data_IF_167767561752
#
_entry.id   IF_167767561752
#
_cell.length_a   1.000
_cell.length_b   1.000
_cell.length_c   1.000
_cell.angle_alpha   90.00
_cell.angle_beta   90.00
_cell.angle_gamma   90.00
#
_symmetry.space_group_name_H-M   'P 1'
#
loop_
_entity.id
_entity.type
_entity.pdbx_description
1 polymer ?
#
# COMPACT_ATOMS: atom_id res chain seq x y z
N UNK A 1 45.57 -33.77 -0.41
CA UNK A 1 44.61 -33.54 0.46
C UNK A 1 43.11 -32.39 -0.09
N UNK A 2 42.34 -33.33 -0.68
CA UNK A 2 41.15 -32.71 -0.68
C UNK A 2 41.20 -31.17 -1.29
N UNK A 3 41.67 -31.06 -2.73
CA UNK A 3 40.70 -29.68 -3.63
C UNK A 3 39.21 -30.10 -3.58
N UNK A 4 38.70 -29.92 -2.79
CA UNK A 4 36.77 -30.08 -3.08
C UNK A 4 36.75 -28.99 -4.10
N UNK A 5 36.50 -29.48 -5.19
CA UNK A 5 35.94 -28.51 -6.37
C UNK A 5 35.11 -27.53 -5.81
N UNK A 6 35.50 -26.16 -6.33
CA UNK A 6 34.88 -25.24 -5.67
C UNK A 6 33.38 -25.06 -6.54
N UNK A 7 32.66 -25.64 -6.49
CA UNK A 7 31.38 -25.49 -7.45
C UNK A 7 30.47 -24.58 -7.63
N UNK A 8 30.91 -23.02 -6.83
CA UNK A 8 30.71 -21.83 -7.42
C UNK A 8 29.33 -21.00 -6.77
N UNK A 9 28.83 -22.69 -5.56
CA UNK A 9 27.36 -21.72 -4.90
C UNK A 9 27.87 -20.95 -4.40
N UNK A 10 28.89 -21.12 -3.66
CA UNK A 10 29.32 -19.59 -2.29
C UNK A 10 28.82 -18.32 -2.96
N UNK A 11 28.80 -18.24 -4.15
CA UNK A 11 28.66 -16.77 -5.27
C UNK A 11 27.61 -16.27 -5.04
N UNK A 12 26.19 -17.89 -5.01
CA UNK A 12 24.36 -17.43 -5.72
C UNK A 12 24.43 -16.13 -4.29
N UNK A 13 24.69 -16.35 -3.16
CA UNK A 13 23.72 -14.97 -2.33
C UNK A 13 24.97 -13.66 -2.89
N UNK A 14 26.01 -13.79 -2.96
CA UNK A 14 26.36 -12.18 -3.70
C UNK A 14 25.79 -12.13 -4.86
N UNK A 15 25.66 -12.81 -5.94
CA UNK A 15 24.62 -12.78 -6.96
C UNK A 15 23.32 -12.26 -6.81
N UNK A 16 22.59 -13.13 -6.13
CA UNK A 16 20.87 -12.63 -5.45
C UNK A 16 21.17 -11.05 -4.57
N UNK A 17 22.11 -10.80 -4.00
CA UNK A 17 22.45 -9.40 -3.52
C UNK A 17 22.64 -8.25 -4.78
N UNK A 18 23.37 -8.90 -5.29
CA UNK A 18 23.78 -7.89 -6.73
C UNK A 18 22.30 -7.48 -7.39
N UNK A 19 21.60 -8.10 -8.03
CA UNK A 19 20.60 -8.73 -8.12
C UNK A 19 19.62 -7.93 -7.81
N UNK A 20 19.36 -8.04 -6.45
CA UNK A 20 18.53 -7.42 -5.71
C UNK A 20 18.64 -5.90 -5.62
N UNK A 21 19.98 -5.72 -5.10
CA UNK A 21 20.73 -3.87 -5.11
C UNK A 21 20.41 -4.08 -6.61
N UNK A 22 20.51 -3.83 -7.66
CA UNK A 22 20.07 -3.52 -9.28
C UNK A 22 18.49 -3.15 -9.26
N UNK A 23 17.84 -4.21 -8.72
CA UNK A 23 16.29 -4.21 -9.10
C UNK A 23 16.14 -2.87 -7.89
N UNK A 24 16.14 -2.48 -7.07
CA UNK A 24 15.91 -2.09 -5.78
C UNK A 24 14.46 -2.67 -4.63
N UNK A 25 14.29 -1.87 -4.29
CA UNK A 25 13.06 -2.54 -3.33
C UNK A 25 11.93 -1.49 -3.60
N UNK A 26 10.30 -1.67 -4.05
CA UNK A 26 9.51 -0.93 -3.75
C UNK A 26 8.92 -1.24 -2.73
N UNK A 27 7.91 -0.09 -1.85
CA UNK A 27 7.69 -0.28 -0.71
C UNK A 27 6.11 0.77 -0.34
N UNK A 28 5.06 0.26 -0.65
CA UNK A 28 4.02 0.70 -0.40
C UNK A 28 3.60 1.54 0.96
N UNK A 29 3.61 2.23 1.86
CA UNK A 29 2.95 2.61 3.06
C UNK A 29 1.11 3.28 2.46
N UNK A 30 0.46 3.38 3.61
CA UNK A 30 -0.93 3.53 3.64
C UNK A 30 -1.42 4.27 4.60
N UNK A 31 -1.90 5.55 4.94
CA UNK A 31 -1.83 5.97 6.26
C UNK A 31 -2.83 6.41 6.41
N UNK A 32 -4.08 5.65 7.18
CA UNK A 32 -5.26 6.00 7.35
C UNK A 32 -5.82 6.47 9.17
N UNK A 33 -6.73 7.08 8.93
CA UNK A 33 -6.91 7.97 10.62
C UNK A 33 -7.91 8.84 10.08
N UNK A 34 -8.49 9.46 11.35
CA UNK A 34 -9.20 10.62 11.44
C UNK A 34 -8.65 12.01 11.19
N UNK A 35 -9.52 12.49 10.48
CA UNK A 35 -9.32 13.56 10.40
C UNK A 35 -8.82 14.71 11.08
N UNK A 36 -7.18 15.71 11.29
CA UNK A 36 -6.65 16.35 12.46
C UNK A 36 -5.71 15.47 13.09
N UNK A 37 -5.66 14.47 13.19
CA UNK A 37 -5.13 13.29 13.98
C UNK A 37 -3.18 13.68 13.77
N UNK A 38 -2.69 14.29 12.84
CA UNK A 38 -1.32 14.70 12.09
C UNK A 38 -0.77 13.97 11.43
N UNK A 39 -1.99 12.83 10.47
CA UNK A 39 -1.29 11.61 9.59
C UNK A 39 -0.25 12.38 8.83
N UNK A 40 -0.32 13.51 7.70
CA UNK A 40 0.39 14.04 6.57
C UNK A 40 1.71 14.33 7.23
N UNK A 41 2.10 14.92 8.64
CA UNK A 41 2.87 15.67 9.66
C UNK A 41 3.65 14.60 10.23
N UNK A 42 3.17 13.33 10.48
CA UNK A 42 3.94 11.66 10.87
C UNK A 42 4.72 11.58 9.35
N UNK A 43 3.77 11.63 8.43
CA UNK A 43 4.83 11.21 6.88
C UNK A 43 5.85 12.09 6.91
N UNK A 44 5.47 13.29 6.87
CA UNK A 44 6.68 14.45 7.02
C UNK A 44 8.04 13.81 7.60
N UNK A 45 7.73 13.34 9.08
CA UNK A 45 8.27 13.32 9.76
C UNK A 45 9.20 11.90 9.55
N UNK A 46 8.31 11.07 9.32
CA UNK A 46 9.17 9.64 9.29
C UNK A 46 10.10 9.54 8.14
N UNK A 47 9.60 10.02 7.01
CA UNK A 47 10.81 9.79 5.83
C UNK A 47 11.67 10.90 5.07
N UNK A 48 11.90 11.99 6.66
CA UNK A 48 13.09 13.26 6.21
C UNK A 48 13.62 13.36 5.01
N UNK A 49 13.05 14.28 4.47
CA UNK A 49 13.70 14.48 3.24
C UNK A 49 14.93 15.77 3.78
N UNK A 50 16.28 14.90 3.80
CA UNK A 50 17.29 15.52 3.39
C UNK A 50 17.07 16.14 1.93
N UNK A 51 15.89 15.25 1.06
CA UNK A 51 15.51 15.61 -0.18
C UNK A 51 14.83 16.61 -0.40
N UNK A 52 14.94 17.58 0.45
CA UNK A 52 14.33 19.35 -0.02
C UNK A 52 14.85 20.10 0.72
N UNK A 53 16.76 19.82 0.29
CA UNK A 53 16.80 21.36 0.53
C UNK A 53 16.34 22.45 -0.03
N UNK A 54 15.47 22.33 -0.94
CA UNK A 54 14.93 23.85 -1.72
C UNK A 54 13.33 23.65 -1.70
N UNK A 55 12.62 23.23 -0.51
CA UNK A 55 11.13 23.86 -0.95
C UNK A 55 11.27 24.99 0.10
N UNK A 56 10.58 26.26 -0.76
CA UNK A 56 9.49 27.09 0.14
C UNK A 56 8.98 26.25 0.56
N UNK A 57 8.97 26.55 2.13
CA UNK A 57 8.32 26.53 3.16
C UNK A 57 6.50 27.36 2.47
N UNK A 58 5.87 26.36 1.97
CA UNK A 58 4.45 26.30 1.31
C UNK A 58 3.52 27.32 2.95
N UNK A 59 2.59 28.34 2.80
CA UNK A 59 1.86 29.01 3.82
C UNK A 59 1.26 28.09 4.65
N UNK A 60 1.16 28.26 5.61
CA UNK A 60 0.51 27.71 6.94
C UNK A 60 -0.98 27.61 6.18
N UNK A 61 -1.43 28.14 5.10
CA UNK A 61 -2.98 27.77 4.62
C UNK A 61 -3.31 27.14 3.65
N UNK A 62 -1.96 26.73 3.24
CA UNK A 62 -1.73 25.79 2.07
C UNK A 62 -1.97 23.59 3.18
N UNK A 63 -1.18 23.92 4.16
CA UNK A 63 -0.67 22.86 4.80
C UNK A 63 -2.28 22.31 5.74
N UNK A 64 -3.11 22.65 5.20
CA UNK A 64 -4.48 22.75 5.99
C UNK A 64 -5.52 22.33 4.34
N UNK A 65 -4.93 21.81 3.55
CA UNK A 65 -5.55 21.23 2.77
C UNK A 65 -6.22 19.91 3.21
N UNK A 66 -7.52 20.11 3.73
CA UNK A 66 -8.04 18.43 4.26
C UNK A 66 -8.08 17.37 2.87
N UNK A 67 -6.89 16.76 3.43
CA UNK A 67 -7.40 15.53 1.95
C UNK A 67 -8.56 15.35 1.86
N UNK A 68 -9.22 15.42 0.44
CA UNK A 68 -10.34 15.22 0.14
C UNK A 68 -10.16 13.57 -0.84
N UNK A 69 -9.41 13.39 -1.78
CA UNK A 69 -9.37 12.15 -2.30
C UNK A 69 -7.67 11.93 -1.90
N UNK A 70 -7.87 10.46 -2.40
CA UNK A 70 -6.46 9.64 -2.13
C UNK A 70 -5.46 10.20 -3.15
N UNK A 71 -4.68 10.78 -2.08
CA UNK A 71 -2.89 10.84 -3.05
C UNK A 71 -1.75 9.74 -2.85
N UNK A 72 -1.25 9.54 -4.08
CA UNK A 72 -0.12 9.18 -3.98
C UNK A 72 1.19 9.90 -4.08
N UNK A 73 2.05 9.28 -3.25
CA UNK A 73 3.74 10.44 -2.84
C UNK A 73 4.78 9.20 -3.36
N UNK A 74 4.96 9.12 -4.62
CA UNK A 74 6.05 8.57 -4.61
C UNK A 74 8.18 8.71 -4.31
N UNK A 75 8.53 8.75 -3.72
CA UNK A 75 10.04 9.21 -2.99
C UNK A 75 11.12 8.00 -3.49
N UNK A 76 11.83 8.16 -4.16
CA UNK A 76 13.12 7.49 -4.16
C UNK A 76 14.14 7.84 -3.02
N UNK A 77 14.58 7.05 -2.13
CA UNK A 77 15.30 6.67 -1.23
C UNK A 77 16.37 6.26 -1.55
N UNK A 78 17.97 6.49 -1.59
CA UNK A 78 19.33 5.70 -1.74
C UNK A 78 19.60 6.05 -0.46
N UNK A 79 19.82 4.86 0.25
CA UNK A 79 20.98 4.26 1.17
C UNK A 79 21.90 3.40 1.10
N UNK A 80 23.27 3.80 1.48
CA UNK A 80 24.29 2.80 1.12
C UNK A 80 24.40 2.24 -0.16
N UNK A 81 23.98 2.58 -1.27
CA UNK A 81 24.11 2.29 -2.57
C UNK A 81 22.65 1.50 -2.90
N UNK A 82 22.00 1.47 -1.99
CA UNK A 82 20.26 0.57 -2.24
C UNK A 82 19.76 1.24 -2.48
N UNK A 83 18.58 1.42 -3.79
CA UNK A 83 17.57 2.18 -3.63
C UNK A 83 16.45 1.46 -3.32
N UNK A 84 15.42 2.38 -2.88
CA UNK A 84 14.25 2.37 -2.15
C UNK A 84 13.20 2.97 -2.91
N UNK A 85 12.17 3.16 -3.96
CA UNK A 85 11.33 3.25 -3.79
C UNK A 85 9.98 3.26 -3.23
N UNK A 86 9.40 4.41 -1.93
CA UNK A 86 8.69 4.27 -1.25
C UNK A 86 7.51 5.17 -1.65
N UNK A 87 6.10 4.62 -2.22
CA UNK A 87 4.78 5.08 -2.12
C UNK A 87 4.24 5.27 -0.78
N UNK A 88 4.05 6.67 -0.65
CA UNK A 88 3.10 6.69 0.34
C UNK A 88 1.77 7.10 0.05
N UNK A 89 0.78 6.42 0.60
CA UNK A 89 -0.54 6.83 0.00
C UNK A 89 -1.15 7.48 1.24
N UNK A 90 -1.93 8.47 1.28
CA UNK A 90 -2.04 9.59 1.85
C UNK A 90 -3.99 9.44 1.57
N UNK A 91 -4.70 9.15 2.73
CA UNK A 91 -6.16 9.08 3.06
C UNK A 91 -6.82 10.29 3.06
N UNK A 92 -7.77 10.48 2.58
CA UNK A 92 -8.90 11.11 3.14
C UNK A 92 -9.01 10.65 4.74
N UNK A 93 -9.30 12.06 5.79
CA UNK A 93 -9.21 11.81 7.43
C UNK A 93 -11.37 11.68 7.27
N UNK A 94 -11.36 10.14 7.87
CA UNK A 94 -12.70 9.96 7.55
C UNK A 94 -13.30 10.53 9.11
N UNK A 95 -14.78 10.94 8.93
CA UNK A 95 -15.09 11.49 10.54
C UNK A 95 -15.23 12.38 11.19
N UNK A 96 -15.22 13.24 9.50
CA UNK A 96 -15.67 14.71 9.73
C UNK A 96 -17.08 15.08 9.20
N UNK A 97 -17.85 14.10 8.47
CA UNK A 97 -18.85 13.70 7.79
C UNK A 97 -20.23 13.68 8.98
N UNK A 98 -21.14 13.82 8.97
CA UNK A 98 -22.48 13.75 9.53
C UNK A 98 -22.80 12.08 9.53
N UNK A 99 -22.83 11.41 8.70
CA UNK A 99 -22.97 9.69 8.23
C UNK A 99 -21.44 9.09 7.79
N UNK A 100 -20.98 8.38 8.71
CA UNK A 100 -19.75 7.75 8.33
C UNK A 100 -19.71 6.13 8.30
N UNK A 101 -21.12 5.98 8.44
CA UNK A 101 -20.97 4.06 7.63
C UNK A 101 -20.53 3.44 6.99
N UNK A 102 -19.83 4.14 5.85
CA UNK A 102 -19.39 3.81 5.17
C UNK A 102 -17.74 4.36 4.81
N UNK A 103 -17.48 5.00 5.65
CA UNK A 103 -15.94 5.70 5.31
C UNK A 103 -14.91 4.77 5.53
N UNK A 104 -15.22 3.44 5.40
CA UNK A 104 -13.75 2.57 4.95
C UNK A 104 -13.94 1.66 3.29
N UNK A 105 -15.30 1.95 2.95
CA UNK A 105 -15.19 1.90 1.51
C UNK A 105 -14.32 1.56 0.19
N UNK A 106 -13.88 3.34 0.39
CA UNK A 106 -13.01 3.80 -0.68
C UNK A 106 -11.41 3.41 -0.44
N UNK A 107 -11.27 3.45 0.77
CA UNK A 107 -9.91 2.52 0.94
C UNK A 107 -9.88 1.02 1.49
N UNK A 108 -10.86 0.65 0.77
CA UNK A 108 -11.03 -0.80 0.47
C UNK A 108 -10.94 -1.24 -0.61
N UNK A 109 -11.49 -0.37 -1.51
CA UNK A 109 -11.68 -0.72 -2.83
C UNK A 109 -10.08 0.05 -3.58
N UNK A 110 -9.70 1.00 -2.91
CA UNK A 110 -8.48 0.81 -3.44
C UNK A 110 -7.47 0.13 -3.66
N UNK A 111 -7.55 -0.40 -2.14
CA UNK A 111 -6.60 -1.99 -1.73
C UNK A 111 -7.41 -3.04 -2.77
N UNK A 112 -8.36 -3.59 -3.07
CA UNK A 112 -8.99 -4.38 -3.86
C UNK A 112 -8.25 -3.71 -5.32
N UNK A 113 -7.80 -2.87 -5.79
CA UNK A 113 -7.93 -2.21 -7.11
C UNK A 113 -6.40 -2.33 -7.32
N UNK A 114 -5.64 -2.15 -6.25
CA UNK A 114 -4.11 -2.44 -6.12
C UNK A 114 -3.63 -3.73 -6.82
N UNK A 115 -4.31 -4.92 -6.27
CA UNK A 115 -4.39 -6.06 -6.24
C UNK A 115 -5.31 -6.96 -7.55
N UNK A 116 -6.02 -5.90 -7.52
CA UNK A 116 -6.47 -6.41 -9.05
C UNK A 116 -5.67 -6.11 -10.33
N UNK A 117 -5.30 -4.62 -9.91
CA UNK A 117 -3.85 -4.19 -11.49
C UNK A 117 -2.62 -5.22 -11.01
N UNK A 118 -2.77 -5.69 -10.17
CA UNK A 118 -1.13 -6.48 -10.05
C UNK A 118 -1.75 -7.92 -10.32
N UNK A 119 -3.18 -8.73 -10.25
CA UNK A 119 -3.45 -9.93 -10.42
C UNK A 119 -3.57 -9.79 -12.03
N UNK A 120 -4.13 -8.97 -13.00
CA UNK A 120 -3.86 -8.43 -14.79
C UNK A 120 -2.25 -8.12 -14.83
N UNK A 121 -1.67 -8.12 -14.33
CA UNK A 121 -0.34 -8.22 -14.61
C UNK A 121 0.63 -9.42 -14.58
N UNK A 122 0.36 -9.99 -13.33
CA UNK A 122 0.65 -11.46 -13.08
C UNK A 122 0.29 -12.27 -14.23
N UNK A 123 -1.24 -12.22 -14.34
CA UNK A 123 -2.07 -13.20 -15.64
C UNK A 123 -1.33 -13.06 -17.18
N UNK A 124 -0.91 -11.31 -17.40
CA UNK A 124 -0.35 -11.21 -18.87
C UNK A 124 0.64 -11.37 -19.58
N UNK A 125 1.06 -11.15 -20.42
CA UNK A 125 2.27 -11.70 -21.04
C UNK A 125 3.40 -11.69 -20.42
N UNK A 126 3.39 -9.90 -20.29
CA UNK A 126 4.84 -9.39 -19.98
C UNK A 126 5.02 -9.40 -18.80
N UNK A 127 5.53 -10.63 -18.13
CA UNK A 127 5.81 -11.34 -16.88
C UNK A 127 7.46 -10.78 -15.92
N UNK A 128 7.92 -9.93 -17.18
CA UNK A 128 9.32 -9.44 -16.57
C UNK A 128 9.88 -8.44 -15.72
N UNK A 129 8.71 -7.11 -16.26
CA UNK A 129 8.97 -5.81 -15.48
C UNK A 129 7.32 -5.58 -14.41
N UNK A 130 6.84 -6.38 -14.06
CA UNK A 130 5.53 -6.06 -13.09
C UNK A 130 6.30 -5.13 -11.67
N UNK A 131 5.74 -3.58 -11.92
CA UNK A 131 6.06 -3.00 -10.55
C UNK A 131 5.30 -3.52 -9.30
N UNK A 132 5.28 -2.91 -8.12
CA UNK A 132 4.69 -3.81 -6.96
C UNK A 132 4.15 -2.40 -6.35
N UNK A 133 2.63 -2.11 -6.92
CA UNK A 133 1.96 -1.04 -6.17
C UNK A 133 1.03 -1.50 -4.95
N UNK A 134 1.30 -3.14 -4.75
CA UNK A 134 0.36 -3.20 -3.55
C UNK A 134 0.70 -2.53 -2.42
N UNK A 135 0.03 -2.15 -1.52
CA UNK A 135 -0.42 -1.77 -0.15
C UNK A 135 0.47 -2.70 0.95
N UNK A 136 1.65 -2.51 1.44
CA UNK A 136 2.44 -3.50 2.31
C UNK A 136 1.84 -3.38 3.16
N UNK A 137 1.74 -2.04 4.24
CA UNK A 137 1.03 -1.86 5.37
C UNK A 137 0.31 -0.32 5.53
N UNK A 138 -0.71 -0.78 6.40
CA UNK A 138 -1.87 0.37 6.63
C UNK A 138 -1.09 0.81 8.24
N UNK A 139 -0.67 1.93 8.44
CA UNK A 139 -0.76 2.98 9.17
C UNK A 139 -2.30 3.90 10.05
N UNK A 140 -2.57 3.32 10.93
CA UNK A 140 -3.87 3.05 11.62
C UNK A 140 -3.76 4.22 12.79
N UNK A 141 -4.24 5.77 12.68
CA UNK A 141 -4.32 6.82 13.60
C UNK A 141 -5.53 6.48 14.55
N UNK A 142 -4.93 6.13 15.77
CA UNK A 142 -6.29 5.73 16.61
C UNK A 142 -6.34 7.81 17.36
N UNK A 143 -7.08 7.87 17.34
CA UNK A 143 -7.26 9.19 18.15
C UNK A 143 -7.33 9.22 19.50
N UNK A 144 -6.48 10.22 19.97
CA UNK A 144 -6.32 10.61 21.73
C UNK A 144 -7.19 10.71 22.97
N UNK A 145 -8.46 11.14 22.10
CA UNK A 145 -9.05 11.59 22.63
C UNK A 145 -10.40 10.12 22.77
N UNK A 146 -10.15 10.20 24.02
CA UNK A 146 -11.46 8.96 24.44
C UNK A 146 -10.75 7.76 25.51
N UNK A 147 -12.26 6.61 25.97
CA UNK A 147 -11.38 6.35 27.04
C UNK A 147 -11.13 4.68 26.45
N UNK A 148 -11.99 4.62 25.17
CA UNK A 148 -11.26 3.10 24.45
C UNK A 148 -11.09 2.91 22.92
N UNK A 149 -11.52 2.11 21.70
CA UNK A 149 -11.56 2.46 21.13
C UNK A 149 -13.44 2.81 20.09
N UNK A 150 -13.00 3.92 19.17
CA UNK A 150 -14.47 4.40 18.99
C UNK A 150 -15.18 2.96 17.92
N UNK A 151 -16.36 2.65 18.05
CA UNK A 151 -17.34 2.24 17.21
C UNK A 151 -16.39 2.30 15.48
N UNK A 152 -16.57 2.91 15.11
CA UNK A 152 -16.28 4.25 13.60
C UNK A 152 -14.61 3.08 13.59
N UNK A 153 -14.00 3.86 14.46
CA UNK A 153 -12.49 2.43 14.11
C UNK A 153 -12.25 0.89 14.24
N UNK A 154 -13.32 0.63 15.37
CA UNK A 154 -13.70 -0.90 15.05
C UNK A 154 -14.51 -1.66 14.04
N UNK A 155 -14.96 -0.93 13.18
CA UNK A 155 -15.58 -1.07 11.73
C UNK A 155 -14.72 -1.27 10.74
N UNK A 156 -13.92 0.21 10.77
CA UNK A 156 -12.90 0.21 9.62
C UNK A 156 -11.54 -0.52 9.55
N UNK A 157 -11.14 -0.89 10.68
CA UNK A 157 -10.21 -1.87 10.72
C UNK A 157 -10.79 -3.60 10.58
N UNK A 158 -12.11 -3.73 11.29
CA UNK A 158 -12.76 -5.01 10.85
C UNK A 158 -12.87 -5.08 9.54
N UNK A 159 -12.85 -3.66 8.53
CA UNK A 159 -12.91 -4.07 7.16
C UNK A 159 -11.59 -4.35 6.07
N UNK A 160 -10.47 -3.79 7.22
CA UNK A 160 -8.95 -3.87 6.01
C UNK A 160 -8.53 -4.99 6.82
N UNK A 161 -8.35 -5.59 8.03
CA UNK A 161 -7.43 -6.59 8.24
C UNK A 161 -7.59 -7.78 7.83
N UNK A 162 -8.20 -7.72 6.54
CA UNK A 162 -7.79 -9.09 6.05
C UNK A 162 -7.26 -8.71 4.93
N UNK A 163 -7.10 -7.78 4.03
CA UNK A 163 -6.48 -7.12 3.14
C UNK A 163 -4.97 -6.66 3.26
N UNK A 164 -4.96 -5.75 4.46
CA UNK A 164 -3.52 -5.43 4.65
C UNK A 164 -3.55 -5.64 6.46
N UNK A 165 -2.03 -5.31 6.25
CA UNK A 165 -1.03 -5.70 7.91
C UNK A 165 -1.52 -4.13 7.84
N UNK A 166 -2.15 -4.18 9.52
CA UNK A 166 -2.64 -2.57 10.19
C UNK A 166 -1.80 -2.74 10.97
N UNK A 167 -0.79 -1.15 11.43
CA UNK A 167 0.17 -1.23 11.97
C UNK A 167 -0.86 0.06 13.02
N UNK A 168 -1.56 -0.50 14.44
CA UNK A 168 -2.31 0.80 15.32
C UNK A 168 -1.14 1.71 16.03
N UNK A 169 -1.54 3.00 15.65
CA UNK A 169 -0.63 4.18 16.32
C UNK A 169 -1.44 5.17 16.80
N UNK A 170 -0.93 5.26 18.23
CA UNK A 170 -1.76 6.54 18.68
C UNK A 170 -1.22 7.50 18.82
N UNK A 171 -2.32 8.74 18.13
CA UNK A 171 -1.68 9.82 17.27
C UNK A 171 -1.71 10.89 18.63
N UNK A 172 -0.88 11.79 18.56
CA UNK A 172 -0.54 13.47 19.64
C UNK A 172 -0.65 12.53 21.02
N UNK A 173 0.61 11.79 20.97
CA UNK A 173 0.64 11.42 22.91
C UNK A 173 1.19 12.50 23.24
N UNK A 174 1.39 13.26 23.13
CA UNK A 174 1.76 14.55 23.43
C UNK A 174 0.40 15.13 24.65
N UNK A 175 -0.61 15.14 24.18
CA UNK A 175 -2.12 15.22 24.96
C UNK A 175 -2.35 14.46 26.00
N UNK A 176 -1.33 13.24 26.28
CA UNK A 176 -1.72 12.42 27.57
C UNK A 176 -0.06 12.52 28.06
N UNK A 177 -0.51 12.12 29.53
CA UNK A 177 0.35 11.77 30.52
C UNK A 177 1.11 10.51 30.54
N UNK A 178 2.32 9.98 30.77
CA UNK A 178 2.51 8.98 30.98
C UNK A 178 1.65 7.66 31.41
N UNK A 179 1.22 7.75 32.70
CA UNK A 179 0.53 6.70 33.06
C UNK A 179 -0.99 6.60 31.96
N UNK A 180 -1.53 7.72 31.55
CA UNK A 180 -2.89 7.69 31.07
C UNK A 180 -1.98 6.75 29.29
N UNK A 181 -1.40 6.76 28.76
CA UNK A 181 -0.66 6.37 27.40
C UNK A 181 -0.92 5.05 27.69
N UNK A 182 -0.19 4.41 28.94
CA UNK A 182 -0.04 3.22 29.69
C UNK A 182 -1.51 2.48 29.55
N UNK A 183 -2.51 3.09 30.29
CA UNK A 183 -3.71 2.74 30.43
C UNK A 183 -4.79 2.61 29.27
N UNK A 184 -4.09 3.46 28.46
CA UNK A 184 -4.73 3.47 26.83
C UNK A 184 -4.36 2.49 26.13
N UNK A 185 -2.90 2.25 26.00
CA UNK A 185 -2.31 1.19 25.42
C UNK A 185 -3.08 -0.41 25.70
N UNK A 186 -2.96 -0.30 27.20
CA UNK A 186 -3.99 -1.78 27.50
C UNK A 186 -5.74 -1.82 27.33
N UNK A 187 -6.05 -0.87 27.23
CA UNK A 187 -7.20 -0.93 27.02
C UNK A 187 -7.12 -1.46 25.48
N UNK A 188 -6.51 -0.47 24.29
CA UNK A 188 -6.97 -0.69 22.83
C UNK A 188 -6.47 -2.44 22.76
N UNK A 189 -5.55 -2.58 23.35
CA UNK A 189 -5.07 -4.11 22.79
C UNK A 189 -5.90 -5.23 23.41
N UNK A 190 -7.04 -5.12 24.60
CA UNK A 190 -8.07 -5.68 25.43
C UNK A 190 -8.99 -5.83 24.49
N UNK A 191 -9.70 -4.28 23.85
CA UNK A 191 -10.51 -4.56 22.82
C UNK A 191 -10.35 -5.14 21.30
N UNK A 192 -9.05 -5.32 21.25
CA UNK A 192 -8.54 -5.23 19.42
C UNK A 192 -8.72 -6.77 19.78
N UNK A 193 -8.33 -7.30 20.40
CA UNK A 193 -8.74 -8.97 21.41
C UNK A 193 -10.17 -9.15 20.98
N UNK A 194 -11.05 -8.58 22.10
CA UNK A 194 -12.55 -8.79 22.29
C UNK A 194 -13.25 -8.75 21.06
N UNK A 195 -12.37 -7.64 19.96
CA UNK A 195 -13.32 -7.53 18.68
C UNK A 195 -12.36 -8.93 17.50
N UNK A 196 -11.91 -9.40 17.81
CA UNK A 196 -11.25 -10.52 16.91
C UNK A 196 -10.98 -9.50 16.01
N UNK A 197 -9.51 -8.82 16.21
CA UNK A 197 -9.28 -7.44 14.81
C UNK A 197 -7.60 -7.83 14.60
N UNK A 198 -7.13 -9.04 13.51
CA UNK A 198 -5.77 -9.27 13.23
C UNK A 198 -5.19 -8.13 12.94
N UNK A 199 -4.29 -7.08 13.99
CA UNK A 199 -3.69 -6.33 13.28
C UNK A 199 -2.03 -6.92 12.96
N UNK A 200 -1.26 -6.75 12.83
CA UNK A 200 0.17 -7.18 12.42
C UNK A 200 0.63 -7.82 13.67
N UNK A 201 1.10 -8.85 13.36
CA UNK A 201 1.67 -9.44 14.06
C UNK A 201 3.12 -9.93 13.91
N UNK A 202 4.37 -9.55 14.93
CA UNK A 202 5.76 -9.43 14.38
C UNK A 202 6.07 -11.45 14.51
N UNK A 203 6.49 -11.94 13.44
CA UNK A 203 7.30 -13.17 13.51
C UNK A 203 7.53 -13.70 14.68
N UNK A 204 7.30 -14.88 15.14
CA UNK A 204 8.35 -15.84 16.24
C UNK A 204 9.31 -15.60 15.87
N UNK A 205 10.58 -15.20 16.67
CA UNK A 205 11.71 -14.98 16.17
C UNK A 205 12.69 -16.56 16.49
N UNK A 206 13.67 -16.63 15.65
CA UNK A 206 13.74 -18.07 15.62
C UNK A 206 14.63 -18.49 16.73
N UNK A 207 14.51 -19.83 17.13
CA UNK A 207 15.74 -20.21 18.24
C UNK A 207 16.82 -19.85 18.05
N UNK A 208 17.31 -19.26 16.93
CA UNK A 208 18.83 -19.55 16.77
C UNK A 208 19.02 -18.07 16.54
N UNK A 209 18.51 -17.00 16.81
CA UNK A 209 18.73 -15.48 16.70
C UNK A 209 19.20 -14.72 17.77
N UNK A 210 20.04 -13.87 17.84
CA UNK A 210 20.79 -13.37 19.08
C UNK A 210 19.48 -12.97 20.14
N UNK A 211 20.07 -13.12 21.50
CA UNK A 211 19.22 -13.00 22.72
C UNK A 211 18.60 -11.23 22.82
N UNK A 212 19.79 -10.68 22.21
CA UNK A 212 19.15 -9.00 22.01
C UNK A 212 18.66 -8.59 21.26
N UNK A 213 18.30 -9.54 20.02
CA UNK A 213 17.34 -9.44 18.71
C UNK A 213 15.72 -9.71 19.33
N UNK A 214 16.05 -10.69 20.19
CA UNK A 214 15.02 -11.07 20.49
C UNK A 214 14.36 -10.39 21.80
N UNK A 215 14.97 -10.07 23.07
CA UNK A 215 14.67 -8.64 23.66
C UNK A 215 14.16 -7.32 22.56
N UNK A 216 14.47 -6.92 21.77
CA UNK A 216 14.47 -5.70 20.88
C UNK A 216 13.03 -6.10 20.43
N UNK A 217 12.63 -7.12 19.79
CA UNK A 217 11.41 -7.67 19.39
C UNK A 217 10.10 -7.74 20.37
N UNK A 218 10.92 -8.58 21.72
CA UNK A 218 10.00 -8.18 22.33
C UNK A 218 9.38 -6.53 22.90
N UNK A 219 10.27 -6.33 22.99
CA UNK A 219 10.11 -4.55 23.57
C UNK A 219 8.86 -4.12 22.46
N UNK A 220 9.57 -4.35 20.91
CA UNK A 220 8.43 -3.83 20.06
C UNK A 220 7.37 -4.45 19.70
N UNK A 221 6.84 -5.81 20.22
CA UNK A 221 5.61 -6.28 20.68
C UNK A 221 4.98 -5.39 21.71
N UNK A 222 5.37 -5.19 22.75
CA UNK A 222 4.64 -4.59 23.86
C UNK A 222 4.30 -3.33 23.62
N UNK A 223 5.44 -2.27 22.74
CA UNK A 223 5.02 -0.84 22.41
C UNK A 223 4.22 -1.08 21.47
N UNK A 224 3.50 -2.02 20.79
CA UNK A 224 1.78 -1.80 20.16
C UNK A 224 0.81 -1.73 20.91
N UNK A 225 -0.08 -0.50 20.91
CA UNK A 225 -0.04 0.41 19.92
C UNK A 225 1.18 1.46 20.29
N UNK A 226 1.53 1.93 18.82
CA UNK A 226 3.14 2.94 18.91
C UNK A 226 2.35 4.26 19.46
N UNK A 227 2.89 4.62 20.52
CA UNK A 227 2.64 6.11 20.78
C UNK A 227 3.62 7.41 20.29
N UNK A 228 3.02 8.02 19.19
CA UNK A 228 3.78 8.63 18.09
C UNK A 228 3.39 10.54 18.49
N UNK A 229 4.48 11.33 18.16
CA UNK A 229 3.73 12.92 17.96
C UNK A 229 4.96 13.08 16.96
N UNK A 230 4.32 13.62 16.05
CA UNK A 230 5.23 14.26 14.66
C UNK A 230 5.52 15.91 14.89
N UNK A 231 6.69 15.90 14.34
CA UNK A 231 6.77 17.59 14.13
C UNK A 231 7.31 18.05 13.33
N UNK A 232 6.98 19.19 12.34
CA UNK A 232 7.46 19.38 10.73
C UNK A 232 8.29 20.92 11.71
N UNK A 233 8.77 21.36 13.21
CA UNK A 233 9.51 22.44 13.25
C UNK A 233 10.59 22.41 14.03
N UNK A 234 11.64 22.26 14.08
CA UNK A 234 13.43 22.07 14.37
C UNK A 234 13.75 22.81 15.00
N UNK A 235 13.67 22.61 16.55
CA UNK A 235 13.93 23.35 17.82
C UNK A 235 15.61 23.05 17.92
N UNK A 236 15.74 24.59 18.91
CA UNK A 236 17.17 23.92 19.75
C UNK A 236 17.16 23.85 21.11
N UNK A 237 17.62 22.40 21.24
CA UNK A 237 17.20 21.87 22.89
C UNK A 237 18.46 21.19 23.22
N UNK A 238 18.97 21.83 23.91
CA UNK A 238 20.67 21.76 24.81
C UNK A 238 22.05 21.63 23.94
N UNK A 239 21.36 22.69 22.71
CA UNK A 239 22.80 23.47 21.87
C UNK A 239 22.72 22.74 20.65
N UNK A 240 21.63 20.72 20.36
CA UNK A 240 21.41 20.44 19.21
C UNK A 240 20.16 20.53 18.81
N UNK A 241 20.16 21.13 17.64
CA UNK A 241 19.16 21.33 16.44
C UNK A 241 18.14 20.24 16.46
N UNK A 242 17.14 19.65 17.20
CA UNK A 242 16.23 18.27 17.40
C UNK A 242 14.92 18.85 17.08
N UNK A 243 13.90 18.12 16.22
CA UNK A 243 12.75 18.61 15.82
C UNK A 243 11.60 18.08 17.17
N UNK A 244 10.75 18.96 17.53
CA UNK A 244 10.23 19.14 18.66
C UNK A 244 9.06 19.90 18.63
N UNK A 245 8.04 19.89 19.28
CA UNK A 245 6.88 20.71 19.71
C UNK A 245 7.19 21.68 20.38
N UNK A 246 7.68 23.09 20.18
CA UNK A 246 7.50 23.62 21.91
C UNK A 246 5.98 24.16 22.18
N UNK A 247 6.07 23.79 23.62
CA UNK A 247 5.01 24.20 24.50
C UNK A 247 5.39 25.47 25.52
N UNK A 248 4.49 26.73 25.63
CA UNK A 248 4.83 27.53 26.94
C UNK A 248 5.66 26.47 28.25
N UNK A 249 5.45 25.49 28.48
CA UNK A 249 5.99 24.77 29.70
C UNK A 249 7.27 24.00 29.34
N UNK A 250 7.31 24.02 28.50
CA UNK A 250 8.63 23.18 27.44
C UNK A 250 8.75 22.72 26.39
N UNK A 251 10.10 21.69 25.61
CA UNK A 251 10.15 21.42 24.44
C UNK A 251 9.65 19.71 24.49
N UNK A 252 9.02 19.33 23.69
CA UNK A 252 8.97 18.10 23.63
C UNK A 252 9.27 17.52 22.18
N UNK A 253 10.57 16.75 21.96
CA UNK A 253 11.51 16.02 21.16
C UNK A 253 10.46 14.88 20.90
N UNK A 254 10.79 14.70 19.42
CA UNK A 254 10.18 13.77 19.08
C UNK A 254 11.15 12.63 18.90
N UNK A 255 12.17 12.64 18.76
CA UNK A 255 13.14 11.81 18.42
C UNK A 255 13.80 10.88 19.97
N UNK A 256 13.17 11.77 20.85
CA UNK A 256 13.41 11.13 22.52
C UNK A 256 12.87 9.78 22.72
N UNK A 257 13.10 8.68 22.83
CA UNK A 257 12.43 7.07 23.42
C UNK A 257 11.57 7.71 24.95
N UNK A 258 12.11 8.76 25.91
CA UNK A 258 11.37 9.04 26.65
C UNK A 258 10.35 9.80 26.50
N UNK A 259 10.03 10.44 25.91
CA UNK A 259 9.06 11.20 25.09
C UNK A 259 8.12 10.72 24.44
N UNK A 260 8.55 9.60 23.51
CA UNK A 260 7.39 8.83 22.11
C UNK A 260 8.04 7.89 21.71
N UNK A 261 7.40 6.88 21.22
CA UNK A 261 7.82 5.81 20.56
C UNK A 261 7.63 5.97 19.26
N UNK A 262 8.54 7.08 18.67
CA UNK A 262 8.41 7.39 17.40
C UNK A 262 9.90 6.77 16.77
N UNK A 263 10.65 6.34 17.65
CA UNK A 263 12.12 6.10 17.23
C UNK A 263 11.63 4.56 17.20
N UNK A 264 11.28 3.56 17.68
CA UNK A 264 10.52 2.32 17.31
C UNK A 264 9.97 2.05 16.40
N UNK A 265 9.28 2.79 16.02
CA UNK A 265 8.58 3.13 14.85
C UNK A 265 8.80 2.78 13.74
N UNK A 266 9.54 3.85 13.84
CA UNK A 266 10.49 4.34 12.45
C UNK A 266 11.53 2.72 12.53
N UNK A 267 12.52 2.68 13.80
CA UNK A 267 12.87 1.21 13.50
C UNK A 267 12.36 0.30 12.64
N UNK A 268 11.24 0.17 13.30
CA UNK A 268 10.02 -1.27 12.84
C UNK A 268 10.08 -1.08 11.17
N UNK A 269 9.36 -0.35 10.62
CA UNK A 269 8.68 0.31 9.33
C UNK A 269 10.37 0.48 8.65
N UNK A 270 11.41 0.89 9.02
CA UNK A 270 12.49 0.92 7.62
C UNK A 270 13.48 0.31 8.05
N UNK A 271 13.62 -0.59 9.13
CA UNK A 271 15.45 -1.48 9.30
C UNK A 271 15.08 -2.68 9.52
N UNK A 272 14.31 -3.18 10.35
CA UNK A 272 13.88 -4.78 10.79
C UNK A 272 12.53 -5.42 9.97
N UNK A 273 11.64 -4.63 9.59
CA UNK A 273 10.14 -5.63 9.07
C UNK A 273 10.13 -5.13 8.43
N UNK A 274 10.41 -4.20 7.38
CA UNK A 274 9.62 -3.66 5.93
C UNK A 274 9.65 -4.83 4.68
N UNK A 275 10.53 -6.29 5.07
CA UNK A 275 10.86 -7.04 3.83
C UNK A 275 10.13 -7.87 4.57
N UNK A 276 9.19 -8.49 5.88
CA UNK A 276 8.39 -9.28 6.35
C UNK A 276 6.97 -8.76 6.34
N UNK A 277 6.51 -7.44 6.45
CA UNK A 277 5.76 -6.83 5.93
C UNK A 277 5.52 -7.18 4.23
N UNK A 278 5.74 -7.12 3.63
CA UNK A 278 5.78 -7.44 2.21
C UNK A 278 5.78 -8.86 1.61
N UNK A 279 6.42 -9.68 2.46
CA UNK A 279 6.46 -11.46 2.31
C UNK A 279 5.06 -11.34 3.25
N UNK A 280 4.58 -10.97 4.19
CA UNK A 280 2.99 -11.13 5.10
C UNK A 280 2.08 -10.79 3.72
N UNK A 281 2.21 -9.62 3.04
CA UNK A 281 1.38 -9.11 2.70
C UNK A 281 1.22 -10.34 1.20
N UNK A 282 2.33 -10.67 0.76
CA UNK A 282 2.56 -11.64 -0.75
C UNK A 282 2.03 -12.75 -0.22
N UNK A 283 2.12 -13.90 0.87
CA UNK A 283 1.75 -14.52 1.12
C UNK A 283 0.41 -14.89 2.01
N UNK A 284 -0.24 -14.14 2.50
CA UNK A 284 -1.33 -13.87 3.30
C UNK A 284 -2.33 -12.98 2.44
N UNK A 285 -2.41 -11.95 2.28
CA UNK A 285 -3.63 -11.28 2.00
C UNK A 285 -3.64 -11.00 0.36
N UNK A 286 -2.60 -11.36 -0.36
CA UNK A 286 -2.47 -11.26 -1.90
C UNK A 286 -3.04 -12.82 -2.38
N UNK A 287 -2.48 -13.58 -1.61
CA UNK A 287 -2.69 -15.21 -2.42
C UNK A 287 -4.28 -15.29 -1.80
N UNK A 288 -5.00 -14.71 -0.54
CA UNK A 288 -6.16 -15.06 0.22
C UNK A 288 -7.37 -14.35 -1.57
N UNK A 289 -6.45 -12.93 -1.64
CA UNK A 289 -7.51 -12.25 -2.81
C UNK A 289 -7.43 -13.37 -3.91
N UNK A 290 -6.42 -13.86 -4.81
CA UNK A 290 -5.87 -14.50 -5.67
C UNK A 290 -6.91 -15.49 -5.61
N UNK A 291 -6.80 -16.58 -4.40
CA UNK A 291 -8.01 -17.47 -4.22
C UNK A 291 -9.15 -17.25 -4.58
N UNK A 292 -9.73 -16.31 -3.85
CA UNK A 292 -10.92 -15.90 -4.06
C UNK A 292 -11.66 -15.25 -5.37
N UNK A 293 -10.92 -14.88 -6.33
CA UNK A 293 -10.17 -14.59 -7.53
C UNK A 293 -10.83 -15.60 -8.76
N UNK A 294 -9.69 -17.06 -8.33
CA UNK A 294 -9.83 -17.93 -9.15
C UNK A 294 -11.38 -18.74 -8.72
N UNK A 295 -11.09 -18.62 -7.60
CA UNK A 295 -12.75 -19.62 -7.00
C UNK A 295 -14.01 -18.93 -7.93
N UNK A 296 -13.77 -17.39 -8.43
CA UNK A 296 -15.07 -16.89 -8.65
C UNK A 296 -15.45 -16.77 -9.97
N UNK A 297 -14.01 -16.71 -11.35
CA UNK A 297 -13.96 -17.17 -12.55
C UNK A 297 -14.09 -18.49 -12.65
N UNK A 298 -13.76 -19.65 -11.85
CA UNK A 298 -14.25 -20.93 -12.00
C UNK A 298 -15.52 -21.22 -12.02
N UNK A 299 -16.26 -20.59 -10.96
CA UNK A 299 -17.80 -20.60 -10.99
C UNK A 299 -18.26 -20.24 -11.77
N UNK A 300 -17.96 -18.88 -12.81
CA UNK A 300 -18.53 -18.31 -13.83
C UNK A 300 -18.00 -19.10 -14.59
N UNK A 301 -16.97 -19.86 -15.02
CA UNK A 301 -16.72 -20.70 -16.59
C UNK A 301 -17.80 -22.10 -16.09
N UNK A 302 -17.84 -22.29 -15.12
CA UNK A 302 -18.97 -23.67 -14.61
C UNK A 302 -20.11 -23.37 -15.29
N UNK A 303 -21.03 -22.35 -14.53
CA UNK A 303 -22.06 -21.48 -14.82
C UNK A 303 -22.21 -21.58 -16.21
N UNK A 304 -21.69 -21.18 -17.06
CA UNK A 304 -21.56 -20.63 -18.45
C UNK A 304 -21.20 -22.28 -19.08
N UNK A 305 -20.29 -22.73 -18.67
CA UNK A 305 -20.49 -24.66 -19.22
C UNK A 305 -21.78 -24.99 -18.94
N UNK A 306 -22.60 -25.00 -17.38
CA UNK A 306 -23.61 -25.44 -17.55
C UNK A 306 -24.65 -24.87 -18.41
N UNK A 307 -25.10 -23.75 -18.62
CA UNK A 307 -25.43 -23.04 -19.48
C UNK A 307 -25.50 -23.43 -20.91
N UNK A 308 -24.59 -23.53 -21.84
CA UNK A 308 -24.69 -24.63 -22.79
C UNK A 308 -24.89 -25.78 -23.01
N UNK A 309 -24.83 -26.31 -21.70
CA UNK A 309 -24.82 -27.95 -21.84
C UNK A 309 -26.41 -27.82 -21.22
N UNK A 310 -27.25 -27.45 -20.57
CA UNK A 310 -28.15 -27.19 -20.02
C UNK A 310 -29.98 -27.04 -21.01
N UNK A 311 -29.22 -26.41 -22.09
CA UNK A 311 -30.70 -25.78 -22.77
C UNK A 311 -30.28 -27.39 -24.11
N UNK A 312 -30.94 -28.81 -23.62
CA UNK A 312 -31.68 -29.25 -24.56
C UNK A 312 -32.55 -29.18 -24.59
N UNK A 313 -34.28 -28.66 -24.25
CA UNK A 313 -35.59 -29.22 -24.06
C UNK A 313 -36.02 -30.32 -25.00
N UNK A 314 -36.18 -31.50 -23.88
CA UNK A 314 -36.68 -33.08 -24.44
C UNK A 314 -37.20 -32.97 -25.82
N UNK A 315 -36.40 -33.69 -26.23
CA UNK A 315 -37.20 -34.47 -27.19
C UNK A 315 -37.46 -35.61 -26.78
N UNK A 316 -38.96 -35.61 -26.20
CA UNK A 316 -39.55 -37.23 -25.37
C UNK A 316 -40.04 -38.20 -26.59
N UNK A 317 -38.61 -39.12 -26.44
CA UNK A 317 -39.00 -40.08 -27.10
C UNK A 317 -39.94 -41.18 -27.05
N UNK A 318 -40.94 -40.80 -27.14
CA UNK A 318 -42.70 -41.86 -27.14
C UNK A 318 -41.95 -43.23 -27.80
N UNK A 319 -41.00 -43.74 -27.38
CA UNK A 319 -40.81 -45.26 -27.51
C UNK A 319 -42.00 -45.82 -26.92
N UNK A 320 -42.93 -46.23 -27.84
CA UNK A 320 -43.82 -47.71 -27.79
C UNK A 320 -42.80 -48.86 -27.20
N UNK A 321 -43.11 -49.37 -26.22
CA UNK A 321 -42.41 -50.78 -26.18
C UNK A 321 -42.99 -51.49 -26.28
N UNK A 322 -42.16 -52.65 -27.13
CA UNK A 322 -42.92 -54.54 -27.10
C UNK A 322 -41.20 -54.74 -27.66
N UNK A 323 -40.96 -55.87 -27.13
CA UNK A 323 -39.64 -56.56 -27.53
C UNK A 323 -38.48 -56.20 -26.91
N UNK A 324 -37.79 -57.65 -26.00
CA UNK A 324 -37.18 -58.05 -25.09
C UNK A 324 -35.49 -57.19 -25.66
N UNK A 325 -34.81 -57.37 -25.20
CA UNK A 325 -33.15 -57.80 -24.54
C UNK A 325 -32.62 -57.35 -23.67
N UNK A 326 -32.21 -58.46 -22.76
CA UNK A 326 -30.67 -58.09 -22.52
C UNK A 326 -30.30 -57.72 -21.35
N UNK A 327 -29.84 -58.44 -20.21
CA UNK A 327 -28.91 -58.41 -19.05
C UNK A 327 -28.61 -57.48 -18.11
N UNK A 328 -28.66 -58.32 -16.91
CA UNK A 328 -28.37 -57.41 -15.53
C UNK A 328 -27.01 -57.86 -15.73
N UNK A 329 -26.13 -57.26 -14.26
CA UNK A 329 -25.85 -56.11 -13.83
C UNK A 329 -24.40 -56.38 -13.26
N UNK A 330 -23.46 -54.88 -12.98
CA UNK A 330 -22.48 -55.02 -12.37
C UNK A 330 -22.27 -53.70 -11.96
N UNK A 331 -22.89 -53.52 -10.47
CA UNK A 331 -21.88 -52.68 -9.19
C UNK A 331 -21.32 -51.68 -9.19
N UNK A 332 -21.31 -50.52 -8.96
CA UNK A 332 -20.24 -49.42 -7.98
C UNK A 332 -19.18 -49.98 -7.38
N UNK A 333 -17.93 -49.59 -8.18
CA UNK A 333 -17.00 -49.13 -6.69
C UNK A 333 -15.84 -48.10 -7.41
N UNK A 334 -15.49 -46.74 -6.93
CA UNK A 334 -15.08 -45.97 -5.66
C UNK A 334 -13.37 -45.81 -6.68
N UNK A 335 -13.37 -44.71 -6.41
CA UNK A 335 -11.81 -44.08 -6.08
C UNK A 335 -10.42 -44.97 -6.45
N UNK A 336 -10.23 -44.31 -7.72
CA UNK A 336 -8.34 -44.39 -7.36
C UNK A 336 -8.07 -43.73 -9.03
N UNK A 337 -7.24 -42.28 -8.59
CA UNK A 337 -6.63 -41.44 -9.79
C UNK A 337 -5.09 -41.60 -9.26
N UNK A 338 -4.40 -42.50 -9.81
CA UNK A 338 -2.85 -42.17 -10.46
C UNK A 338 -2.53 -41.81 -11.78
N UNK A 339 -1.75 -40.98 -11.90
CA UNK A 339 -0.69 -40.22 -12.65
C UNK A 339 0.08 -41.01 -13.53
N UNK A 340 0.47 -41.35 -14.96
CA UNK A 340 1.15 -41.45 -15.77
C UNK A 340 0.95 -41.31 -17.10
N UNK A 341 1.14 -40.57 -18.16
CA UNK A 341 2.17 -40.67 -18.57
C UNK A 341 2.48 -41.05 -19.99
N UNK A 342 2.04 -40.64 -20.71
CA UNK A 342 2.76 -40.48 -22.72
C UNK A 342 2.46 -40.09 -23.84
N UNK A 343 2.81 -39.09 -24.24
CA UNK A 343 2.81 -39.23 -25.42
C UNK A 343 1.62 -37.70 -26.69
N UNK A 344 2.56 -37.21 -26.84
CA UNK A 344 2.17 -35.77 -28.13
C UNK A 344 1.32 -36.38 -28.96
N UNK A 345 0.31 -35.21 -29.00
CA UNK A 345 0.18 -34.99 -30.88
C UNK A 345 0.15 -33.15 -30.85
N UNK A 346 0.48 -33.02 -31.89
CA UNK A 346 0.71 -30.86 -32.09
C UNK A 346 -0.50 -30.96 -32.94
N UNK A 347 -0.48 -29.53 -32.79
CA UNK A 347 -1.46 -29.20 -33.92
C UNK A 347 -2.94 -28.29 -33.12
N UNK A 348 -3.54 -27.38 -32.48
CA UNK A 348 -2.66 -25.65 -33.44
C UNK A 348 -4.01 -25.09 -34.13
N UNK A 349 -5.02 -23.91 -32.98
CA UNK A 349 -5.60 -23.35 -33.70
C UNK A 349 -5.91 -22.04 -32.19
N UNK A 350 -5.60 -20.66 -32.77
CA UNK A 350 -5.51 -19.53 -32.15
C UNK A 350 -7.06 -19.57 -31.95
N UNK A 351 -7.48 -19.41 -30.79
CA UNK A 351 -9.19 -18.71 -30.18
C UNK A 351 -8.57 -17.22 -30.02
N UNK A 352 -8.60 -16.38 -30.71
CA UNK A 352 -8.77 -14.74 -30.26
C UNK A 352 -10.08 -14.70 -29.33
N UNK A 353 -10.10 -13.88 -28.07
CA UNK A 353 -11.03 -13.42 -27.46
C UNK A 353 -11.68 -12.21 -27.98
N UNK A 354 -12.73 -11.74 -28.54
CA UNK A 354 -13.52 -10.35 -28.71
C UNK A 354 -13.48 -9.55 -27.67
N UNK A 355 -12.82 -8.02 -27.72
CA UNK A 355 -12.80 -6.94 -27.19
C UNK A 355 -14.23 -6.26 -27.49
N UNK A 356 -14.84 -6.18 -26.74
CA UNK A 356 -15.77 -4.69 -26.96
C UNK A 356 -15.01 -3.44 -26.60
N UNK A 357 -14.93 -2.41 -27.13
CA UNK A 357 -14.68 -1.12 -27.50
C UNK A 357 -13.75 0.06 -28.52
N UNK A 358 -14.47 1.27 -28.85
CA UNK A 358 -13.11 1.37 -29.96
C UNK A 358 -12.23 2.44 -29.89
N UNK A 359 -11.15 2.53 -30.61
CA UNK A 359 -9.77 3.71 -30.26
C UNK A 359 -10.56 4.90 -30.51
N UNK A 360 -9.92 5.75 -29.58
CA UNK A 360 -9.90 6.84 -29.79
C UNK A 360 -8.44 7.65 -31.04
N UNK A 361 -8.77 8.50 -31.44
CA UNK A 361 -7.73 8.89 -32.63
C UNK A 361 -6.74 9.58 -31.53
N UNK A 362 -5.36 9.22 -32.44
CA UNK A 362 -4.10 9.78 -31.96
C UNK A 362 -3.76 10.86 -32.93
N UNK A 363 -3.14 11.89 -31.91
CA UNK A 363 -2.57 13.12 -32.70
C UNK A 363 -0.94 12.47 -33.06
N UNK A 364 -1.20 13.07 -34.64
CA UNK A 364 -0.09 12.89 -35.68
C UNK A 364 0.53 14.07 -35.45
N UNK A 365 1.93 14.41 -35.35
CA UNK A 365 2.58 15.64 -35.07
C UNK A 365 2.58 15.85 -36.79
N UNK A 366 2.76 17.67 -36.73
CA UNK A 366 3.37 17.94 -38.35
C UNK A 366 3.48 19.36 -37.71
N UNK A 367 5.05 19.58 -38.11
CA UNK A 367 5.24 20.88 -38.17
C UNK A 367 5.46 21.53 -39.50
N UNK A 368 5.29 22.74 -39.57
CA UNK A 368 5.99 23.41 -40.53
C UNK A 368 5.04 24.19 -41.79
N UNK A 369 5.15 25.58 -41.96
CA UNK A 369 4.54 26.63 -42.85
C UNK A 369 3.63 26.59 -43.11
N UNK A 370 3.12 27.91 -42.95
CA UNK A 370 3.04 28.96 -44.16
C UNK A 370 3.09 30.76 -43.15
N UNK A 371 3.19 31.38 -44.00
CA UNK A 371 3.57 32.77 -43.57
C UNK A 371 1.84 33.85 -43.59
N UNK A 372 2.35 35.02 -42.45
CA UNK A 372 1.77 36.38 -42.69
C UNK A 372 0.58 37.07 -43.37
N UNK A 373 0.05 37.80 -43.71
CA UNK A 373 0.36 39.24 -43.65
C UNK A 373 -0.73 39.86 -42.22
N UNK A 374 0.05 40.80 -41.66
CA UNK A 374 -0.74 42.18 -41.32
C UNK A 374 -0.80 43.16 -42.06
N UNK A 375 -2.00 44.09 -42.10
CA UNK A 375 -1.11 45.75 -42.46
C UNK A 375 -2.44 46.60 -41.73
N UNK A 376 -1.60 47.76 -41.09
CA UNK A 376 -1.83 48.96 -40.88
C UNK A 376 -3.34 49.61 -40.10
N UNK A 377 -2.48 50.40 -38.97
CA UNK A 377 -2.54 51.76 -38.82
C UNK A 377 -3.85 52.77 -38.43
N UNK A 378 -3.62 53.73 -38.02
CA UNK A 378 -2.88 55.06 -38.29
C UNK A 378 -2.03 55.96 -36.61
N UNK A 379 -1.17 56.56 -37.12
CA UNK A 379 -0.30 57.74 -36.17
C UNK A 379 -1.10 58.71 -35.93
N UNK A 380 -0.51 59.59 -34.63
CA UNK A 380 -0.20 61.45 -35.08
C UNK A 380 0.57 62.00 -33.60
N UNK A 381 1.47 61.92 -34.31
CA UNK A 381 1.95 63.04 -33.77
C UNK A 381 2.21 64.32 -32.79
N UNK A 382 3.45 64.70 -31.91
CA UNK A 382 3.76 65.90 -31.67
C UNK A 382 4.52 65.42 -30.90
N UNK A 383 6.07 66.07 -31.06
CA UNK A 383 6.93 67.02 -30.25
C UNK A 383 7.03 68.13 -29.03
N UNK A 384 7.87 67.65 -28.24
CA UNK A 384 9.48 68.72 -28.08
C UNK A 384 9.41 69.12 -26.48
N UNK A 385 10.37 68.60 -26.27
CA UNK A 385 11.52 69.22 -24.90
C UNK A 385 11.32 69.00 -23.65
N UNK A 386 11.92 68.82 -22.67
CA UNK A 386 12.95 69.53 -22.14
C UNK A 386 13.33 70.27 -21.04
N UNK A 387 13.43 70.18 -19.68
CA UNK A 387 14.85 70.02 -19.48
C UNK A 387 14.91 69.91 -17.57
N UNK A 388 15.75 69.64 -17.29
CA UNK A 388 16.84 69.34 -15.90
C UNK A 388 15.63 68.94 -14.53
N UNK A 389 16.82 68.16 -13.85
CA UNK A 389 17.11 68.03 -12.34
C UNK A 389 17.17 69.71 -11.97
N UNK A 390 17.45 69.32 -10.36
CA UNK A 390 17.93 68.07 -9.54
C UNK A 390 17.31 68.79 -7.97
N UNK A 391 16.99 67.77 -6.86
CA UNK A 391 17.72 67.64 -5.45
C UNK A 391 16.86 68.82 -4.57
N UNK A 392 15.94 68.35 -3.41
CA UNK A 392 15.78 68.76 -1.99
C UNK A 392 14.95 67.96 -1.61
N UNK A 393 14.72 67.50 -0.59
CA UNK A 393 15.25 67.33 0.78
C UNK A 393 15.62 65.83 1.37
#
# INVERSE_FOLDING_TARGET
>A
MDDKEYVGFATLPNQVHRKSVKKGFDFTLMVAGESGLGKSTLVNSLFLTDLYRDRKLLSAEERIMQTVEITKHAVDIEEKGVRLRLTIVDTPGFGDAVNNTECWKPVAEYIDQQFEQYFRDESGLNRKNIQDNRVHCCLYFISPFGHGLRPLDVEFMKALHQRVNIVPILAKADTLTPPEVERKKRKIREEIERFGIKVYQFPDCDSDEDEDFKLQDQALKESIPFAVIGSNTVVEARGRRVRGRLYPWGIVEVENPGHCDFVKLRTMLVRTHMQDLKDVTRETHYENYRAQCIQSMTRLVVKERNRKYGQKPGQSWRGRGGGESQVQPWVRASSSFVLQGLGSVQAGVPLALPSPFPPSPQQTDSREWYRLPHPCCPTRDRSRNGEADPRER
#
